data_IF_003668333639
#
_entry.id   IF_003668333639
#
_cell.length_a   1.000
_cell.length_b   1.000
_cell.length_c   1.000
_cell.angle_alpha   90.00
_cell.angle_beta   90.00
_cell.angle_gamma   90.00
#
_symmetry.space_group_name_H-M   'P 1'
#
loop_
_entity.id
_entity.type
_entity.pdbx_description
1 polymer ?
#
# COMPACT_ATOMS: atom_id res chain seq x y z
N UNK A 1 18.10 16.32 32.23
CA UNK A 1 18.14 17.83 31.66
C UNK A 1 19.23 17.18 30.73
N UNK A 2 20.36 16.73 30.92
CA UNK A 2 21.06 16.38 30.11
C UNK A 2 20.55 15.26 28.86
N UNK A 3 19.64 14.14 29.28
CA UNK A 3 18.80 13.60 28.01
C UNK A 3 17.75 13.94 27.17
N UNK A 4 17.28 15.61 27.89
CA UNK A 4 16.33 15.82 27.24
C UNK A 4 17.23 16.59 25.53
N UNK A 5 18.33 17.69 26.06
CA UNK A 5 19.69 17.96 25.70
C UNK A 5 19.79 17.13 24.28
N UNK A 6 20.21 15.56 24.57
CA UNK A 6 20.79 14.84 23.90
C UNK A 6 20.18 14.38 22.67
N UNK A 7 18.45 14.17 23.03
CA UNK A 7 17.46 13.94 22.22
C UNK A 7 17.44 15.00 20.85
N UNK A 8 17.16 16.54 21.79
CA UNK A 8 16.84 17.56 20.68
C UNK A 8 18.38 17.43 19.77
N UNK A 9 19.67 17.70 19.90
CA UNK A 9 20.88 17.16 19.51
C UNK A 9 20.66 16.36 18.00
N UNK A 10 20.40 15.26 18.72
CA UNK A 10 19.99 14.11 17.87
C UNK A 10 18.91 14.91 16.49
N UNK A 11 17.83 14.83 16.66
CA UNK A 11 16.47 15.85 16.09
C UNK A 11 17.14 16.79 14.91
N UNK A 12 18.08 17.35 15.70
CA UNK A 12 18.79 18.35 14.83
C UNK A 12 19.55 18.14 13.45
N UNK A 13 20.36 17.28 14.01
CA UNK A 13 21.37 16.44 13.20
C UNK A 13 20.69 15.62 12.20
N UNK A 14 19.30 15.25 12.45
CA UNK A 14 18.44 14.50 11.32
C UNK A 14 17.71 15.54 10.21
N UNK A 15 17.92 16.65 10.73
CA UNK A 15 16.88 17.33 9.86
C UNK A 15 17.95 18.54 9.09
N UNK A 16 18.92 18.53 9.22
CA UNK A 16 20.32 19.19 8.50
C UNK A 16 20.93 18.02 7.52
N UNK A 17 21.21 16.99 8.12
CA UNK A 17 21.55 15.62 7.11
C UNK A 17 19.94 15.66 5.93
N UNK A 18 18.86 15.61 5.90
CA UNK A 18 18.04 15.63 4.91
C UNK A 18 17.56 16.35 4.58
N UNK A 19 17.66 17.84 5.09
CA UNK A 19 17.57 19.31 4.47
C UNK A 19 18.87 19.08 3.04
N UNK A 20 20.12 18.74 3.51
CA UNK A 20 21.08 18.83 2.55
C UNK A 20 21.68 17.58 1.25
N UNK A 21 20.84 16.93 1.45
CA UNK A 21 19.68 15.67 0.57
C UNK A 21 19.13 16.45 -0.34
N UNK A 22 17.88 16.94 0.18
CA UNK A 22 17.50 17.24 -0.58
C UNK A 22 17.29 18.80 -1.20
N UNK A 23 18.69 19.31 -0.53
CA UNK A 23 18.92 20.70 -1.05
C UNK A 23 19.14 20.44 -2.53
N UNK A 24 18.67 21.27 -3.26
CA UNK A 24 18.99 21.22 -4.87
C UNK A 24 20.14 21.75 -5.42
N UNK A 25 21.05 22.13 -4.81
CA UNK A 25 22.69 21.90 -4.71
C UNK A 25 23.68 21.24 -5.40
N UNK A 26 22.84 19.81 -5.29
CA UNK A 26 23.45 17.98 -5.67
C UNK A 26 22.87 17.92 -7.23
N UNK A 27 22.02 18.45 -7.77
CA UNK A 27 21.04 18.13 -8.39
C UNK A 27 20.80 18.70 -10.10
N UNK A 28 21.80 20.03 -9.61
CA UNK A 28 21.51 21.09 -10.89
C UNK A 28 23.07 21.16 -12.71
N UNK A 29 23.60 19.99 -12.22
CA UNK A 29 24.63 19.90 -13.06
C UNK A 29 25.21 18.67 -13.79
N UNK A 30 24.01 17.86 -14.21
CA UNK A 30 23.93 16.53 -14.58
C UNK A 30 22.70 16.26 -15.43
N UNK A 31 22.03 17.81 -15.49
CA UNK A 31 20.70 17.23 -16.45
C UNK A 31 20.49 17.10 -18.44
N UNK A 32 21.92 17.36 -18.69
CA UNK A 32 21.78 16.56 -20.10
C UNK A 32 22.24 15.55 -20.69
N UNK A 33 22.74 14.88 -19.80
CA UNK A 33 23.47 13.56 -19.92
C UNK A 33 22.69 12.71 -19.05
N UNK A 34 22.31 12.77 -18.08
CA UNK A 34 21.57 11.98 -17.09
C UNK A 34 20.03 11.66 -17.85
N UNK A 35 19.50 12.54 -18.63
CA UNK A 35 18.07 12.84 -19.12
C UNK A 35 17.79 11.30 -19.59
N UNK A 36 18.82 10.95 -20.63
CA UNK A 36 18.58 9.40 -21.49
C UNK A 36 18.86 8.14 -20.36
N UNK A 37 19.62 8.37 -18.99
CA UNK A 37 19.78 6.89 -18.74
C UNK A 37 18.61 7.05 -17.19
N UNK A 38 17.92 8.69 -17.56
CA UNK A 38 16.85 8.45 -16.24
C UNK A 38 15.41 8.57 -16.96
N UNK A 39 15.71 8.78 -18.18
CA UNK A 39 14.16 8.18 -18.55
C UNK A 39 13.53 6.80 -18.88
N UNK A 40 12.26 7.40 -18.61
CA UNK A 40 11.69 5.67 -19.09
C UNK A 40 12.36 4.84 -20.37
N UNK A 41 12.50 3.69 -19.91
CA UNK A 41 12.69 2.40 -20.61
C UNK A 41 11.77 2.47 -22.03
N UNK A 42 11.42 2.98 -23.15
CA UNK A 42 11.07 2.63 -24.50
C UNK A 42 11.03 1.70 -25.65
N UNK A 43 11.70 0.63 -25.19
CA UNK A 43 12.20 -0.37 -25.82
C UNK A 43 13.49 0.47 -27.27
N UNK A 44 14.27 1.72 -26.75
CA UNK A 44 14.89 2.24 -27.92
C UNK A 44 14.11 3.65 -28.23
N UNK A 45 13.04 4.26 -28.21
CA UNK A 45 11.82 5.06 -28.42
C UNK A 45 12.13 6.27 -27.41
N UNK A 46 11.70 7.50 -27.84
CA UNK A 46 12.06 9.03 -26.91
C UNK A 46 10.41 8.90 -26.06
N UNK A 47 10.42 8.95 -24.83
CA UNK A 47 9.28 8.56 -24.45
C UNK A 47 8.27 9.51 -24.59
N UNK A 48 7.01 9.33 -25.69
CA UNK A 48 6.35 10.18 -25.90
C UNK A 48 5.47 10.47 -25.23
N UNK A 49 4.58 10.11 -24.01
CA UNK A 49 3.39 10.32 -23.10
C UNK A 49 3.92 9.79 -21.44
N UNK A 50 3.31 10.52 -21.03
CA UNK A 50 3.19 10.73 -19.26
C UNK A 50 2.79 9.06 -18.95
N UNK A 51 3.89 8.17 -17.83
CA UNK A 51 3.65 6.54 -18.29
C UNK A 51 2.42 6.26 -16.45
N UNK A 52 1.38 7.44 -16.98
CA UNK A 52 0.34 7.56 -15.92
C UNK A 52 -0.77 6.34 -16.30
N UNK A 53 -0.53 5.35 -16.07
CA UNK A 53 -1.55 4.49 -16.17
C UNK A 53 -2.54 4.23 -15.42
N UNK A 54 -3.89 4.84 -16.02
CA UNK A 54 -5.29 5.28 -14.94
C UNK A 54 -5.69 3.41 -14.23
N UNK A 55 -5.10 3.21 -13.29
CA UNK A 55 -5.80 2.17 -12.25
C UNK A 55 -7.20 2.08 -12.80
N UNK A 56 -7.66 1.30 -13.19
CA UNK A 56 -8.85 0.81 -13.32
C UNK A 56 -9.67 0.02 -11.62
N UNK A 57 -11.11 0.71 -11.80
CA UNK A 57 -11.48 0.92 -10.84
C UNK A 57 -11.70 -0.70 -10.03
N UNK A 58 -11.81 -1.79 -10.99
CA UNK A 58 -11.56 -3.26 -10.46
C UNK A 58 -10.98 -3.56 -9.33
N UNK A 59 -9.47 -2.74 -9.97
CA UNK A 59 -8.39 -3.10 -8.92
C UNK A 59 -8.58 -2.52 -7.57
N UNK A 60 -8.72 -1.21 -7.56
CA UNK A 60 -9.37 -0.71 -6.45
C UNK A 60 -10.48 -1.77 -5.31
N UNK A 61 -11.37 -1.92 -5.86
CA UNK A 61 -12.47 -3.08 -5.89
C UNK A 61 -11.96 -4.18 -4.67
N UNK A 62 -10.81 -5.26 -5.21
CA UNK A 62 -10.11 -5.69 -5.32
C UNK A 62 -9.24 -5.80 -4.04
N UNK A 63 -8.57 -4.97 -4.05
CA UNK A 63 -7.91 -4.31 -2.87
C UNK A 63 -8.71 -3.72 -1.82
N UNK A 64 -9.61 -3.18 -1.62
CA UNK A 64 -10.92 -3.21 -0.47
C UNK A 64 -11.46 -4.89 0.30
N UNK A 65 -11.82 -5.97 -0.50
CA UNK A 65 -12.45 -7.01 -0.38
C UNK A 65 -10.82 -7.60 -0.12
N UNK A 66 -9.58 -7.82 -0.07
CA UNK A 66 -8.02 -7.99 0.85
C UNK A 66 -7.78 -7.75 2.16
N UNK A 67 -7.93 -6.61 1.99
CA UNK A 67 -8.73 -5.83 3.40
C UNK A 67 -9.28 -6.55 4.38
N UNK A 68 -10.71 -6.40 3.94
CA UNK A 68 -11.37 -6.97 4.76
C UNK A 68 -11.58 -8.37 4.42
N UNK A 69 -10.66 -9.15 3.98
CA UNK A 69 -10.67 -10.73 4.19
C UNK A 69 -9.25 -10.86 5.08
N UNK A 70 -8.28 -10.00 5.16
CA UNK A 70 -7.45 -9.96 5.80
C UNK A 70 -7.32 -9.72 7.53
N UNK A 71 -8.66 -8.58 7.59
CA UNK A 71 -9.42 -8.40 8.89
C UNK A 71 -10.03 -9.44 9.49
N UNK A 72 -10.79 -10.22 8.67
CA UNK A 72 -11.26 -11.64 8.88
C UNK A 72 -10.98 -13.15 9.45
N UNK A 73 -9.92 -12.91 8.75
CA UNK A 73 -8.31 -14.49 9.09
C UNK A 73 -7.97 -13.51 10.53
N UNK A 74 -7.93 -12.77 10.40
CA UNK A 74 -7.03 -12.01 11.87
C UNK A 74 -8.08 -12.56 13.32
N UNK A 75 -9.56 -12.28 12.84
CA UNK A 75 -10.45 -12.35 14.48
C UNK A 75 -10.79 -14.12 14.46
N UNK A 76 -10.50 -14.31 13.45
CA UNK A 76 -10.96 -16.05 13.23
C UNK A 76 -9.61 -16.62 14.41
N UNK A 77 -8.42 -16.43 13.47
CA UNK A 77 -7.47 -16.41 14.56
C UNK A 77 -7.36 -16.31 15.87
N UNK A 78 -8.18 -14.93 16.49
CA UNK A 78 -8.04 -14.69 17.90
C UNK A 78 -9.34 -15.47 18.72
N UNK A 79 -10.13 -16.35 17.51
CA UNK A 79 -11.67 -17.21 17.84
C UNK A 79 -10.48 -18.75 18.50
N UNK A 80 -9.68 -19.20 17.49
CA UNK A 80 -8.94 -20.08 17.80
C UNK A 80 -7.89 -20.49 19.12
N UNK A 81 -7.70 -19.23 19.31
CA UNK A 81 -6.86 -19.10 20.78
C UNK A 81 -7.65 -19.12 21.65
N UNK A 82 -9.17 -18.69 21.92
CA UNK A 82 -10.37 -18.45 22.75
C UNK A 82 -11.39 -19.23 22.99
N UNK A 83 -10.42 -20.96 22.86
CA UNK A 83 -11.82 -22.04 23.26
C UNK A 83 -12.84 -21.45 24.16
N UNK A 84 -11.96 -20.95 24.91
CA UNK A 84 -13.45 -21.24 26.46
C UNK A 84 -14.97 -20.41 25.91
N UNK A 85 -15.16 -19.54 24.49
CA UNK A 85 -16.25 -18.69 24.83
C UNK A 85 -17.43 -19.77 23.73
N UNK A 86 -17.51 -20.82 23.50
CA UNK A 86 -18.71 -21.64 22.59
C UNK A 86 -19.78 -20.94 22.10
N UNK A 87 -20.64 -19.56 23.22
CA UNK A 87 -21.21 -18.53 23.03
C UNK A 87 -21.29 -18.18 22.02
N UNK A 88 -19.96 -17.70 21.42
CA UNK A 88 -19.67 -16.82 20.68
C UNK A 88 -19.82 -17.50 19.04
N UNK A 89 -19.88 -18.87 19.01
CA UNK A 89 -19.21 -19.26 17.05
C UNK A 89 -20.61 -18.93 16.72
N UNK A 90 -21.90 -18.87 17.31
CA UNK A 90 -22.77 -18.23 15.88
C UNK A 90 -22.98 -17.03 15.21
N UNK A 91 -22.24 -16.12 16.21
CA UNK A 91 -22.38 -14.94 15.81
C UNK A 91 -20.57 -14.80 14.34
N UNK A 92 -19.44 -15.94 15.00
CA UNK A 92 -18.60 -16.47 14.19
C UNK A 92 -19.54 -16.98 12.52
N UNK A 93 -20.06 -17.50 12.65
CA UNK A 93 -21.05 -18.40 11.34
C UNK A 93 -21.92 -17.50 10.59
N UNK A 94 -22.41 -16.43 11.68
CA UNK A 94 -23.44 -15.46 10.50
C UNK A 94 -22.36 -14.41 10.08
N UNK A 95 -21.43 -14.00 10.74
CA UNK A 95 -20.48 -13.24 10.05
C UNK A 95 -19.33 -13.75 9.01
N UNK A 96 -19.15 -15.12 8.89
CA UNK A 96 -18.38 -16.07 7.21
C UNK A 96 -19.46 -15.82 6.24
N UNK A 97 -21.13 -16.20 7.14
CA UNK A 97 -21.78 -15.98 5.92
C UNK A 97 -22.16 -15.14 5.18
N UNK A 98 -22.37 -13.54 5.79
CA UNK A 98 -22.34 -12.14 5.61
C UNK A 98 -21.13 -12.02 4.18
N UNK A 99 -20.08 -12.49 4.20
CA UNK A 99 -18.67 -12.27 3.72
C UNK A 99 -18.64 -13.49 2.44
N UNK A 100 -18.94 -14.48 2.47
CA UNK A 100 -19.40 -15.30 1.88
C UNK A 100 -20.39 -14.85 0.44
N UNK A 101 -21.67 -14.13 0.83
CA UNK A 101 -22.78 -13.40 -0.08
C UNK A 101 -21.78 -12.03 -0.99
N UNK A 102 -21.21 -11.33 0.16
CA UNK A 102 -20.47 -9.97 -0.11
C UNK A 102 -19.27 -10.25 -1.52
N UNK A 103 -18.34 -11.81 -0.87
CA UNK A 103 -17.16 -12.16 -2.10
C UNK A 103 -17.94 -12.52 -3.27
N UNK A 104 -19.50 -13.28 -3.14
CA UNK A 104 -20.05 -13.86 -4.43
C UNK A 104 -20.69 -12.69 -5.44
N UNK A 105 -21.34 -11.74 -4.66
CA UNK A 105 -21.76 -10.53 -5.04
C UNK A 105 -20.51 -9.88 -6.25
N UNK A 106 -19.50 -9.56 -5.52
CA UNK A 106 -18.51 -8.88 -6.57
C UNK A 106 -17.86 -9.65 -7.52
N UNK A 107 -18.22 -10.90 -7.42
CA UNK A 107 -17.64 -12.03 -8.63
C UNK A 107 -18.30 -11.82 -9.51
N UNK A 108 -19.69 -12.14 -9.13
CA UNK A 108 -20.49 -11.68 -9.82
C UNK A 108 -20.42 -10.73 -10.91
N UNK A 109 -20.34 -9.11 -10.28
CA UNK A 109 -20.21 -7.82 -10.75
C UNK A 109 -19.10 -7.82 -11.78
N UNK A 110 -18.27 -8.60 -11.99
CA UNK A 110 -17.13 -8.79 -12.80
C UNK A 110 -16.29 -7.78 -12.48
N UNK A 111 -15.98 -7.12 -11.51
CA UNK A 111 -14.55 -6.12 -11.35
C UNK A 111 -13.65 -7.08 -10.83
N UNK A 112 -13.50 -8.37 -10.83
CA UNK A 112 -12.48 -9.10 -10.80
C UNK A 112 -12.10 -10.15 -12.25
N UNK A 113 -12.99 -9.75 -13.42
CA UNK A 113 -12.24 -9.76 -14.73
C UNK A 113 -11.33 -8.93 -15.11
N UNK A 114 -9.94 -9.83 -14.92
CA UNK A 114 -9.02 -9.19 -15.43
C UNK A 114 -8.79 -9.65 -16.80
N UNK A 115 -9.53 -8.65 -17.63
CA UNK A 115 -9.64 -8.79 -19.43
C UNK A 115 -8.25 -8.29 -19.79
N UNK A 116 -7.78 -9.66 -20.74
CA UNK A 116 -6.85 -9.93 -21.26
C UNK A 116 -6.21 -8.90 -21.96
#
# INVERSE_FOLDING_TARGET
MSFFLSIIFLFIILFILIYTFHSSLWNSSIDNICNIWVSPFECGFLSYSSPYSSFTFGFVSFLVLFVLFDLEVSLFLNFCFNLSYYNNFFYYYIFLLVLCVGFTFELLSGSVKWLH
#
